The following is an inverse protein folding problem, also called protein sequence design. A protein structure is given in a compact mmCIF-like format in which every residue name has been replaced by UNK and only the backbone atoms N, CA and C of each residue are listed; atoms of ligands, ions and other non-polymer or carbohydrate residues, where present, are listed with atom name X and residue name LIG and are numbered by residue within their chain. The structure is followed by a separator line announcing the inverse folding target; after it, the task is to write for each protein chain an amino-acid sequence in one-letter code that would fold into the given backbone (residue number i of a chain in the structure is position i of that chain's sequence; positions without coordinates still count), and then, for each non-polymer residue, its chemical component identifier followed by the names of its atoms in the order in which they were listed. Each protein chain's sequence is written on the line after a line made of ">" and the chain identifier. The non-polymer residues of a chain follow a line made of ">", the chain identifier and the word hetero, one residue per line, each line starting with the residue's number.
data_IF_626793473060
#
_entry.id   IF_626793473060
#
_cell.length_a   1.000
_cell.length_b   1.000
_cell.length_c   1.000
_cell.angle_alpha   90.00
_cell.angle_beta   90.00
_cell.angle_gamma   90.00
#
_symmetry.space_group_name_H-M   'P 1'
#
loop_
_entity.id
_entity.type
_entity.pdbx_description
1 polymer ?
#
# COMPACT_ATOMS: atom_id res chain seq x y z
N UNK A 1 13.38 22.40 10.65
CA UNK A 1 12.74 21.36 8.99
C UNK A 1 12.23 21.92 8.06
N UNK A 2 12.38 21.64 6.78
CA UNK A 2 11.60 21.85 5.90
C UNK A 2 10.40 21.18 5.88
N UNK A 3 9.02 21.51 5.51
CA UNK A 3 7.50 21.19 5.67
C UNK A 3 7.80 19.97 4.64
N UNK A 4 8.86 19.83 3.58
CA UNK A 4 8.82 19.00 2.19
C UNK A 4 10.33 18.68 1.95
N UNK A 5 10.88 18.37 3.21
CA UNK A 5 12.27 17.51 2.87
C UNK A 5 12.42 16.67 1.84
N UNK A 6 11.55 15.85 1.07
CA UNK A 6 11.75 15.02 -0.11
C UNK A 6 11.25 15.49 -1.17
N UNK A 7 11.21 17.00 -1.16
CA UNK A 7 10.39 17.49 -2.77
C UNK A 7 9.10 17.26 -3.01
N UNK A 8 8.68 16.11 -2.48
CA UNK A 8 7.38 15.61 -2.78
C UNK A 8 6.77 16.26 -4.04
N UNK A 9 6.35 17.93 -3.69
CA UNK A 9 5.65 18.91 -4.19
C UNK A 9 5.97 19.30 -5.38
N UNK A 10 7.10 18.96 -5.86
CA UNK A 10 7.64 19.25 -7.43
C UNK A 10 7.46 18.26 -8.57
N UNK A 11 8.00 16.99 -7.68
CA UNK A 11 7.71 15.53 -7.72
C UNK A 11 6.42 15.60 -8.78
N UNK A 12 5.60 15.34 -7.82
CA UNK A 12 3.63 15.60 -8.31
C UNK A 12 3.40 16.58 -8.89
N UNK A 13 3.83 17.88 -9.51
CA UNK A 13 4.04 18.63 -9.85
C UNK A 13 4.61 18.38 -12.04
N UNK A 14 5.32 17.52 -11.40
CA UNK A 14 5.96 17.30 -12.79
C UNK A 14 5.16 15.50 -13.47
N UNK A 15 5.22 14.93 -12.58
CA UNK A 15 4.20 13.97 -12.98
C UNK A 15 2.55 13.72 -13.60
N UNK A 16 1.97 14.88 -12.75
CA UNK A 16 0.91 15.55 -13.28
C UNK A 16 0.64 16.51 -14.82
N UNK A 17 2.07 17.23 -14.87
CA UNK A 17 2.17 17.63 -16.55
C UNK A 17 2.35 16.60 -17.32
N UNK A 18 3.33 15.76 -16.85
CA UNK A 18 3.51 14.65 -17.93
C UNK A 18 2.50 13.95 -18.34
N UNK A 19 1.40 13.38 -17.35
CA UNK A 19 0.19 12.72 -17.47
C UNK A 19 -0.32 13.89 -18.29
N UNK A 20 -0.95 15.33 -18.36
CA UNK A 20 -1.83 16.00 -18.89
C UNK A 20 -1.09 16.43 -20.10
N UNK A 21 0.02 16.21 -20.58
CA UNK A 21 1.21 16.70 -21.81
C UNK A 21 1.19 15.37 -22.80
N UNK A 22 0.56 13.92 -22.40
CA UNK A 22 0.72 12.76 -22.99
C UNK A 22 -0.34 11.84 -22.29
N UNK A 23 -1.23 11.30 -23.00
CA UNK A 23 -2.07 10.17 -23.01
C UNK A 23 -1.98 8.53 -22.35
N UNK A 24 -0.71 8.52 -23.79
CA UNK A 24 -0.32 7.23 -23.86
C UNK A 24 0.24 6.87 -22.25
N UNK A 25 1.89 7.93 -21.81
CA UNK A 25 1.75 7.95 -20.66
C UNK A 25 0.89 7.87 -19.63
N UNK A 26 0.42 7.96 -19.50
CA UNK A 26 -0.70 8.27 -18.92
C UNK A 26 -1.05 6.65 -18.60
N UNK A 27 -1.11 6.08 -19.23
CA UNK A 27 -2.11 4.65 -19.34
C UNK A 27 -1.12 3.68 -19.25
N UNK A 28 0.22 3.87 -19.84
CA UNK A 28 1.56 3.13 -19.54
C UNK A 28 1.99 2.79 -17.47
N UNK A 29 1.81 4.05 -17.53
CA UNK A 29 1.72 4.51 -15.76
C UNK A 29 1.01 3.66 -15.27
N UNK A 30 -0.40 3.77 -15.54
CA UNK A 30 -1.66 3.13 -14.61
C UNK A 30 -1.85 2.12 -15.00
N UNK A 31 -0.95 1.03 -16.30
CA UNK A 31 -0.97 -0.22 -16.43
C UNK A 31 0.15 -0.65 -15.66
N UNK A 32 1.08 0.32 -15.29
CA UNK A 32 2.44 -0.73 -14.52
C UNK A 32 1.85 -0.59 -12.81
N UNK A 33 1.37 0.43 -12.57
CA UNK A 33 0.59 0.14 -11.09
C UNK A 33 -0.56 -1.25 -10.92
N UNK A 34 -1.24 -1.34 -11.55
CA UNK A 34 -1.90 -2.36 -11.66
C UNK A 34 -1.61 -3.53 -12.10
N UNK A 35 -0.54 -3.47 -12.94
CA UNK A 35 0.82 -4.89 -13.00
C UNK A 35 1.13 -5.33 -11.72
N UNK A 36 1.88 -4.20 -10.44
CA UNK A 36 2.10 -3.84 -9.46
C UNK A 36 1.46 -4.62 -8.65
N UNK A 37 0.28 -4.27 -8.86
CA UNK A 37 -0.59 -4.63 -7.63
C UNK A 37 -1.48 -6.10 -7.69
N UNK A 38 -1.66 -6.37 -9.21
CA UNK A 38 -1.77 -7.96 -9.19
C UNK A 38 -0.66 -8.90 -8.74
N UNK A 39 0.45 -8.44 -9.02
CA UNK A 39 1.81 -9.30 -9.42
C UNK A 39 2.32 -9.29 -8.04
N UNK A 40 2.48 -7.78 -7.33
CA UNK A 40 3.75 -7.68 -6.78
C UNK A 40 3.07 -7.71 -5.38
N UNK A 41 1.68 -6.69 -5.45
CA UNK A 41 0.89 -6.91 -3.96
C UNK A 41 0.06 -7.97 -3.58
N UNK A 42 -0.51 -8.83 -4.47
CA UNK A 42 -1.29 -9.88 -4.34
C UNK A 42 -0.57 -10.90 -3.83
N UNK A 43 0.51 -11.09 -4.42
CA UNK A 43 1.37 -12.32 -3.94
C UNK A 43 1.94 -12.50 -2.43
N UNK A 44 2.17 -11.16 -1.75
CA UNK A 44 2.71 -10.83 -0.78
C UNK A 44 1.78 -10.11 0.28
N UNK A 45 0.27 -9.67 -0.06
CA UNK A 45 -0.67 -8.75 0.67
C UNK A 45 -0.65 -9.48 2.23
N UNK A 46 -0.70 -11.13 1.92
CA UNK A 46 -1.25 -12.15 3.46
C UNK A 46 -0.14 -11.83 4.13
N UNK A 47 1.27 -12.06 3.39
CA UNK A 47 2.02 -11.94 4.29
C UNK A 47 2.81 -10.30 5.25
N UNK A 48 2.13 -9.57 4.47
CA UNK A 48 2.05 -8.37 4.70
C UNK A 48 1.50 -7.81 5.90
N UNK A 49 0.00 -8.48 5.83
CA UNK A 49 -0.83 -7.94 6.91
C UNK A 49 -0.60 -9.01 8.22
N UNK A 50 0.15 -10.37 7.87
CA UNK A 50 0.45 -11.21 8.71
C UNK A 50 1.67 -10.42 9.80
N UNK A 51 2.75 -9.96 9.27
CA UNK A 51 3.95 -9.33 9.57
C UNK A 51 3.07 -8.08 10.70
N UNK A 52 2.47 -7.37 9.93
CA UNK A 52 2.24 -6.03 10.84
C UNK A 52 1.23 -6.34 11.87
N UNK A 53 0.63 -7.21 11.61
CA UNK A 53 -0.29 -7.88 13.04
C UNK A 53 0.90 -8.63 13.73
N UNK A 54 2.03 -9.14 13.63
CA UNK A 54 2.96 -9.48 14.76
C UNK A 54 3.75 -8.48 14.93
N UNK A 55 3.96 -7.64 14.41
CA UNK A 55 4.76 -6.19 14.83
C UNK A 55 3.75 -5.34 16.12
N UNK A 56 1.91 -5.58 15.91
CA UNK A 56 1.22 -4.77 16.55
C UNK A 56 1.30 -5.38 18.13
N UNK A 57 1.34 -6.90 18.09
CA UNK A 57 0.98 -7.72 19.42
C UNK A 57 2.22 -7.68 19.85
N UNK A 58 3.77 -7.58 19.14
CA UNK A 58 4.74 -7.78 19.63
C UNK A 58 4.83 -6.45 20.36
N UNK A 59 4.71 -5.32 20.12
CA UNK A 59 4.83 -3.65 20.31
C UNK A 59 3.21 -3.86 21.43
N UNK A 60 2.91 -4.52 21.54
CA UNK A 60 1.42 -4.30 22.56
C UNK A 60 1.74 -5.59 24.14
N UNK A 61 3.08 -6.33 23.63
CA UNK A 61 3.84 -7.57 24.72
C UNK A 61 2.20 -8.56 25.11
N UNK A 62 1.12 -8.75 24.11
CA UNK A 62 0.13 -9.65 24.02
C UNK A 62 0.56 -11.06 23.13
N UNK A 63 0.29 -11.76 23.27
CA UNK A 63 -0.43 -13.01 21.99
C UNK A 63 -0.91 -12.26 20.44
N UNK A 64 -0.41 -12.66 19.28
CA UNK A 64 -0.59 -12.53 18.13
C UNK A 64 -1.60 -12.98 17.70
N UNK A 65 -2.88 -12.12 17.55
CA UNK A 65 -4.50 -12.77 17.18
C UNK A 65 -4.77 -12.15 15.55
N UNK A 66 -4.53 -12.73 14.13
CA UNK A 66 -4.70 -12.16 13.07
C UNK A 66 -6.51 -13.33 12.56
N UNK A 67 -7.06 -12.35 12.43
CA UNK A 67 -8.38 -13.13 11.60
C UNK A 67 -8.20 -12.36 9.90
N UNK A 68 -8.31 -13.49 9.08
CA UNK A 68 -8.30 -12.86 7.73
C UNK A 68 -9.64 -13.14 7.60
N UNK A 69 -10.78 -12.56 6.78
CA UNK A 69 -12.17 -12.87 6.17
C UNK A 69 -12.19 -12.08 4.73
N UNK A 70 -12.71 -13.44 3.99
CA UNK A 70 -13.33 -12.54 2.39
C UNK A 70 -14.15 -12.45 2.12
N UNK A 71 -14.89 -11.55 1.86
CA UNK A 71 -16.51 -11.26 1.95
C UNK A 71 -16.52 -10.71 0.06
N UNK A 72 -16.95 -11.43 -0.57
CA UNK A 72 -17.22 -11.49 -1.91
C UNK A 72 -15.60 -11.20 -2.84
N UNK A 73 -15.51 -10.01 -3.05
CA UNK A 73 -13.91 -9.34 -3.45
C UNK A 73 -13.43 -8.70 -2.45
N UNK A 74 -13.81 -8.07 -1.61
CA UNK A 74 -13.03 -7.67 0.08
C UNK A 74 -12.02 -8.35 0.61
N UNK A 75 -10.95 -8.44 1.05
CA UNK A 75 -10.28 -9.19 2.30
C UNK A 75 -10.41 -7.93 3.46
N UNK A 76 -10.48 -8.54 4.21
CA UNK A 76 -10.75 -7.87 5.85
C UNK A 76 -9.87 -8.53 6.49
N UNK A 77 -8.85 -7.62 7.18
CA UNK A 77 -7.60 -8.50 8.17
C UNK A 77 -8.06 -7.72 9.66
N UNK A 78 -8.08 -8.19 10.75
CA UNK A 78 -8.36 -7.54 11.96
C UNK A 78 -7.15 -8.15 12.89
N UNK A 79 -6.81 -7.48 13.64
CA UNK A 79 -5.45 -8.00 14.94
C UNK A 79 -5.97 -7.34 15.92
N UNK A 80 -5.09 -8.12 17.15
CA UNK A 80 -5.37 -7.51 18.56
C UNK A 80 -4.18 -6.54 18.72
N UNK A 81 -3.74 -6.04 18.26
CA UNK A 81 -2.30 -5.44 18.84
C UNK A 81 -3.01 -3.89 18.46
N UNK A 82 -3.34 -3.38 19.58
CA UNK A 82 -2.83 -1.70 19.94
C UNK A 82 -2.16 -0.76 18.81
N UNK A 83 -2.94 -0.05 18.32
CA UNK A 83 -2.12 0.87 17.04
C UNK A 83 -0.74 1.88 18.04
#
# INVERSE_FOLDING_TARGET
>A
MSADPFDTAALRAGVLAAWRGSPTRFREDANAESDLALLGYADRLLVELAQNAADAAQRAGVPGHLRVTVEGRELRAANTGAS
#
